data_IF_608788809182
#
_entry.id   IF_608788809182
#
_cell.length_a   1.000
_cell.length_b   1.000
_cell.length_c   1.000
_cell.angle_alpha   90.00
_cell.angle_beta   90.00
_cell.angle_gamma   90.00
#
_symmetry.space_group_name_H-M   'P 1'
#
loop_
_entity.id
_entity.type
_entity.pdbx_description
1 polymer ?
#
# COMPACT_ATOMS: atom_id res chain seq x y z
N UNK A 1 -1.34 13.34 -32.54
CA UNK A 1 -0.75 12.55 -31.35
C UNK A 1 -1.71 11.73 -31.03
N UNK A 2 -2.20 10.63 -30.98
CA UNK A 2 -3.32 10.27 -31.17
C UNK A 2 -3.40 9.51 -29.70
N UNK A 3 -4.37 10.26 -28.82
CA UNK A 3 -4.41 9.57 -27.40
C UNK A 3 -4.72 7.97 -27.54
N UNK A 4 -5.17 7.31 -28.31
CA UNK A 4 -5.45 5.75 -28.70
C UNK A 4 -4.70 4.95 -28.57
N UNK A 5 -3.23 5.29 -29.11
CA UNK A 5 -1.91 4.86 -29.01
C UNK A 5 -1.54 4.84 -27.57
N UNK A 6 -1.39 5.57 -27.20
CA UNK A 6 -0.98 5.98 -25.29
C UNK A 6 -1.29 5.20 -24.52
N UNK A 7 -2.97 4.68 -24.59
CA UNK A 7 -3.84 3.58 -24.22
C UNK A 7 -3.36 2.30 -23.92
N UNK A 8 -3.09 1.98 -25.56
CA UNK A 8 -3.09 0.91 -25.85
C UNK A 8 -1.62 0.20 -25.48
N UNK A 9 -0.59 1.45 -25.26
CA UNK A 9 0.95 1.50 -24.96
C UNK A 9 0.89 1.17 -23.54
N UNK A 10 0.37 1.67 -23.14
CA UNK A 10 0.03 1.64 -21.33
C UNK A 10 -0.25 0.47 -21.04
N UNK A 11 -1.80 0.15 -21.81
CA UNK A 11 -2.24 -1.08 -20.81
C UNK A 11 -1.21 -2.64 -21.42
N UNK A 12 -0.65 -2.19 -22.89
CA UNK A 12 0.50 -3.47 -23.11
C UNK A 12 1.80 -3.09 -22.22
N UNK A 13 2.00 -2.36 -21.55
CA UNK A 13 3.27 -1.93 -20.42
C UNK A 13 2.60 -2.72 -19.36
N UNK A 14 1.29 -2.18 -19.08
CA UNK A 14 0.89 -3.14 -18.01
C UNK A 14 0.60 -4.45 -17.73
N UNK A 15 0.23 -5.37 -18.62
CA UNK A 15 0.41 -6.40 -19.10
C UNK A 15 1.86 -7.44 -19.31
N UNK A 16 2.61 -6.26 -20.04
CA UNK A 16 4.04 -7.27 -19.82
C UNK A 16 4.47 -6.89 -18.54
N UNK A 17 4.16 -6.07 -17.76
CA UNK A 17 4.82 -5.80 -16.18
C UNK A 17 4.32 -7.24 -15.20
N UNK A 18 3.14 -7.24 -15.49
CA UNK A 18 2.12 -8.67 -15.19
C UNK A 18 2.48 -9.64 -15.38
N UNK A 19 3.68 -10.24 -16.69
CA UNK A 19 4.43 -11.15 -17.29
C UNK A 19 5.58 -10.83 -17.26
N UNK A 20 6.22 -10.40 -16.55
CA UNK A 20 7.97 -10.40 -16.51
C UNK A 20 7.84 -11.80 -15.81
N UNK A 21 8.60 -12.79 -16.78
CA UNK A 21 9.47 -13.58 -16.43
C UNK A 21 10.35 -13.27 -14.82
N UNK A 22 9.86 -14.15 -13.65
CA UNK A 22 11.02 -13.90 -12.75
C UNK A 22 12.18 -13.64 -13.02
N UNK A 23 13.42 -12.94 -12.37
CA UNK A 23 14.55 -13.22 -13.00
C UNK A 23 15.88 -13.84 -11.88
N UNK A 24 14.94 -14.22 -11.25
CA UNK A 24 15.96 -15.52 -10.25
C UNK A 24 14.12 -16.13 -9.31
N UNK A 25 14.57 -17.67 -9.02
CA UNK A 25 14.72 -18.26 -7.59
C UNK A 25 13.27 -17.49 -6.89
N UNK A 26 13.99 -16.65 -5.92
CA UNK A 26 13.55 -16.21 -4.99
C UNK A 26 12.62 -14.70 -5.73
N UNK A 27 12.58 -14.39 -6.23
CA UNK A 27 11.43 -13.55 -6.89
C UNK A 27 9.98 -14.28 -7.28
N UNK A 28 10.34 -15.52 -7.66
CA UNK A 28 9.29 -16.73 -8.29
C UNK A 28 8.45 -16.66 -7.43
N UNK A 29 9.25 -17.18 -6.28
CA UNK A 29 8.93 -17.60 -4.63
C UNK A 29 7.94 -16.52 -4.10
N UNK A 30 8.65 -15.52 -4.06
CA UNK A 30 8.27 -14.24 -2.91
C UNK A 30 7.06 -14.24 -3.99
N UNK A 31 6.70 -13.88 -5.29
CA UNK A 31 5.33 -13.80 -5.83
C UNK A 31 4.27 -14.77 -6.09
N UNK A 32 4.63 -15.81 -5.95
CA UNK A 32 4.05 -17.48 -5.86
C UNK A 32 3.63 -17.29 -4.65
N UNK A 33 4.24 -16.72 -3.42
CA UNK A 33 3.76 -16.72 -1.79
C UNK A 33 2.58 -15.53 -1.39
N UNK A 34 2.73 -14.35 -2.20
CA UNK A 34 1.86 -13.30 -2.09
C UNK A 34 0.41 -14.08 -2.97
N UNK A 35 0.39 -14.68 -3.62
CA UNK A 35 -0.74 -14.90 -4.49
C UNK A 35 -0.93 -16.36 -3.67
N UNK A 36 -0.66 -16.80 -2.92
CA UNK A 36 -1.25 -17.98 -2.15
C UNK A 36 -1.75 -17.41 -0.89
N UNK A 37 -0.89 -16.03 -0.41
CA UNK A 37 -1.58 -15.13 0.94
C UNK A 37 -2.99 -15.12 0.46
N UNK A 38 -3.85 -15.34 -0.22
CA UNK A 38 -5.11 -14.37 -0.07
C UNK A 38 -5.71 -15.54 0.10
N UNK A 39 -5.68 -16.47 0.17
CA UNK A 39 -6.30 -18.32 -0.10
C UNK A 39 -5.81 -18.54 1.34
N UNK A 40 -4.56 -19.19 1.79
CA UNK A 40 -3.90 -20.04 2.34
C UNK A 40 -3.62 -19.70 3.93
N UNK A 41 -3.41 -19.98 5.34
CA UNK A 41 -2.78 -19.62 6.49
C UNK A 41 -1.47 -19.58 5.66
N UNK A 42 -0.25 -18.95 6.93
CA UNK A 42 0.73 -18.73 6.52
C UNK A 42 1.98 -19.50 6.48
N UNK A 43 1.24 -20.59 7.55
CA UNK A 43 2.29 -22.10 7.54
C UNK A 43 2.30 -23.11 6.62
N UNK A 44 0.90 -22.89 5.74
CA UNK A 44 0.80 -23.77 4.28
C UNK A 44 1.09 -22.91 3.34
N UNK A 45 1.33 -21.59 3.36
CA UNK A 45 2.20 -21.16 2.44
C UNK A 45 3.26 -21.19 2.54
N UNK A 46 3.61 -21.56 3.32
CA UNK A 46 5.40 -21.74 3.63
C UNK A 46 6.13 -22.89 3.08
N UNK A 47 5.13 -24.21 3.25
CA UNK A 47 5.44 -25.60 3.36
C UNK A 47 4.94 -25.71 1.70
N UNK A 48 4.13 -25.26 1.13
CA UNK A 48 3.85 -25.21 -0.40
C UNK A 48 5.05 -23.92 -1.12
N UNK A 49 5.35 -23.22 -0.53
CA UNK A 49 6.40 -22.57 -1.11
C UNK A 49 7.93 -23.13 -1.02
N UNK A 50 8.62 -24.23 0.22
CA UNK A 50 9.38 -24.46 0.52
C UNK A 50 9.59 -25.85 -0.61
N UNK A 51 8.74 -26.68 -0.90
CA UNK A 51 8.50 -27.72 -1.81
C UNK A 51 8.41 -27.74 -3.24
N UNK A 52 8.26 -26.04 -4.28
CA UNK A 52 8.77 -25.52 -5.23
C UNK A 52 9.99 -25.06 -4.99
N UNK A 53 10.33 -24.60 -3.78
CA UNK A 53 12.18 -24.42 -3.90
C UNK A 53 12.81 -25.41 -3.97
N UNK A 54 12.84 -26.38 -3.30
CA UNK A 54 13.34 -27.75 -3.54
C UNK A 54 13.27 -28.19 -5.64
N UNK A 55 11.84 -28.32 -5.75
CA UNK A 55 12.10 -28.52 -7.27
C UNK A 55 12.75 -27.27 -7.70
N UNK A 56 12.56 -25.76 -7.63
CA UNK A 56 13.08 -25.26 -8.80
C UNK A 56 14.36 -25.18 -8.42
N UNK A 57 15.27 -25.67 -7.38
CA UNK A 57 16.35 -25.55 -6.95
C UNK A 57 17.24 -26.76 -8.27
N UNK A 58 16.33 -28.28 -7.90
CA UNK A 58 16.75 -29.51 -8.45
C UNK A 58 16.53 -29.39 -10.13
N UNK A 59 15.57 -28.53 -10.39
CA UNK A 59 15.64 -28.03 -11.63
C UNK A 59 16.37 -27.13 -13.04
N UNK A 60 16.89 -26.15 -11.79
CA UNK A 60 17.76 -25.51 -12.07
C UNK A 60 19.10 -26.27 -12.29
N UNK A 61 19.19 -27.39 -11.37
CA UNK A 61 20.42 -28.18 -11.92
C UNK A 61 20.82 -28.86 -12.99
N UNK A 62 19.58 -29.13 -14.01
CA UNK A 62 19.49 -29.83 -14.98
C UNK A 62 18.85 -28.89 -16.23
N UNK A 63 18.59 -27.54 -16.06
CA UNK A 63 18.38 -26.43 -16.97
C UNK A 63 18.61 -24.95 -16.51
N UNK A 64 20.38 -24.90 -16.87
CA UNK A 64 20.84 -23.62 -16.74
C UNK A 64 20.14 -22.28 -16.87
N UNK A 65 19.28 -22.11 -18.04
CA UNK A 65 18.34 -21.55 -18.64
C UNK A 65 17.22 -20.71 -17.98
N UNK A 66 17.31 -19.58 -17.11
CA UNK A 66 15.95 -19.20 -16.52
C UNK A 66 14.89 -19.17 -17.16
N UNK A 67 14.58 -18.64 -18.43
CA UNK A 67 13.98 -18.51 -18.82
C UNK A 67 13.26 -19.85 -19.48
N UNK A 68 13.69 -20.51 -19.51
CA UNK A 68 13.27 -22.14 -19.79
C UNK A 68 12.68 -22.68 -18.90
N UNK A 69 13.18 -22.52 -17.80
CA UNK A 69 13.20 -23.23 -16.04
C UNK A 69 11.63 -22.34 -16.05
N UNK A 70 11.66 -20.77 -15.69
CA UNK A 70 10.24 -20.28 -15.30
C UNK A 70 8.62 -20.94 -16.68
N UNK A 71 8.97 -20.92 -18.11
CA UNK A 71 8.87 -21.04 -18.70
C UNK A 71 7.94 -22.57 -18.33
N UNK A 72 8.92 -23.81 -18.17
CA UNK A 72 8.13 -24.72 -18.08
C UNK A 72 7.43 -25.15 -16.47
N UNK A 73 7.48 -24.32 -15.61
CA UNK A 73 6.58 -24.41 -14.06
C UNK A 73 5.37 -23.02 -14.49
N UNK A 74 5.36 -22.48 -15.13
CA UNK A 74 4.02 -21.55 -15.51
C UNK A 74 4.62 -20.54 -14.53
N UNK A 75 3.50 -19.03 -14.88
CA UNK A 75 3.24 -17.97 -13.73
C UNK A 75 2.97 -18.58 -12.60
N UNK A 76 3.36 -17.58 -11.94
CA UNK A 76 2.85 -17.86 -9.93
C UNK A 76 1.42 -18.07 -9.75
N UNK A 77 0.49 -17.01 -10.56
CA UNK A 77 -0.56 -16.99 -10.66
C UNK A 77 -1.36 -18.39 -10.86
N UNK A 78 -0.58 -18.80 -12.00
CA UNK A 78 -1.11 -19.61 -13.23
C UNK A 78 -1.20 -21.09 -12.13
N UNK A 79 -0.06 -20.90 -11.11
CA UNK A 79 0.30 -22.38 -10.28
C UNK A 79 -0.69 -21.75 -9.26
N UNK A 80 -0.86 -20.92 -8.71
CA UNK A 80 -1.52 -20.54 -7.61
C UNK A 80 -3.39 -21.22 -7.51
N UNK A 81 -3.77 -20.56 -9.23
CA UNK A 81 -4.69 -21.22 -9.48
C UNK A 81 -5.04 -22.60 -9.95
N UNK A 82 -4.06 -23.11 -9.67
CA UNK A 82 -4.22 -25.04 -10.46
C UNK A 82 -4.48 -25.64 -8.86
N UNK A 83 -3.52 -25.12 -7.56
CA UNK A 83 -3.22 -25.46 -6.45
C UNK A 83 -4.73 -25.32 -5.75
N UNK A 84 -5.59 -24.44 -6.27
CA UNK A 84 -6.40 -23.93 -5.58
C UNK A 84 -7.84 -24.83 -6.21
N UNK A 85 -7.58 -25.23 -7.37
CA UNK A 85 -8.55 -26.56 -8.30
C UNK A 85 -8.43 -27.80 -7.40
N UNK A 86 -6.82 -28.06 -7.63
CA UNK A 86 -6.97 -29.59 -6.96
C UNK A 86 -6.79 -29.70 -5.22
N UNK A 87 -7.06 -28.49 -4.33
CA UNK A 87 -6.67 -29.03 -2.94
C UNK A 87 -7.90 -28.05 -2.14
N UNK A 88 -9.41 -28.72 -3.18
CA UNK A 88 -10.69 -27.77 -2.99
C UNK A 88 -11.19 -27.88 -1.84
N UNK A 89 -11.02 -29.03 -0.72
CA UNK A 89 -11.47 -29.53 0.21
C UNK A 89 -10.72 -28.74 1.65
N UNK A 90 -9.38 -28.22 1.65
CA UNK A 90 -8.99 -27.45 2.69
C UNK A 90 -9.87 -26.70 3.38
N UNK A 91 -10.58 -26.63 4.56
CA UNK A 91 -11.28 -25.00 5.36
C UNK A 91 -10.39 -23.96 4.74
N UNK A 92 -11.37 -22.87 4.20
CA UNK A 92 -10.83 -21.41 4.66
C UNK A 92 -10.35 -20.93 5.31
N UNK A 93 -9.43 -19.85 5.88
CA UNK A 93 -8.96 -19.26 6.49
C UNK A 93 -9.63 -18.59 7.39
N UNK A 94 -9.72 -18.98 8.88
CA UNK A 94 -10.38 -18.65 9.65
C UNK A 94 -11.34 -16.98 9.47
N UNK A 95 -12.00 -16.73 9.01
CA UNK A 95 -12.35 -15.42 8.51
C UNK A 95 -12.60 -14.36 9.81
N UNK A 96 -12.77 -14.95 11.04
CA UNK A 96 -12.48 -13.97 12.04
C UNK A 96 -11.66 -12.42 12.26
N UNK A 97 -10.25 -13.03 11.65
CA UNK A 97 -9.29 -11.89 11.62
C UNK A 97 -9.48 -11.02 10.96
N UNK A 98 -10.19 -11.21 9.47
CA UNK A 98 -10.05 -10.31 8.47
C UNK A 98 -11.79 -9.36 8.77
N UNK A 99 -12.44 -10.18 9.54
CA UNK A 99 -14.20 -9.34 9.52
C UNK A 99 -13.55 -8.76 10.90
N UNK A 100 -12.66 -8.78 12.14
CA UNK A 100 -12.61 -7.70 13.22
C UNK A 100 -11.61 -6.65 12.66
N UNK A 101 -10.45 -6.86 11.66
CA UNK A 101 -9.94 -5.52 11.26
C UNK A 101 -11.38 -4.73 10.13
N UNK A 102 -11.86 -5.55 9.75
CA UNK A 102 -13.06 -4.84 8.64
C UNK A 102 -14.21 -3.95 9.96
N UNK A 103 -14.08 -4.74 10.63
CA UNK A 103 -15.25 -4.16 11.41
C UNK A 103 -14.48 -2.64 12.35
N UNK A 104 -13.12 -2.54 12.47
CA UNK A 104 -11.86 -1.75 12.96
C UNK A 104 -12.10 -0.56 12.01
N UNK A 105 -12.41 -0.99 10.56
CA UNK A 105 -12.37 0.03 9.56
C UNK A 105 -13.56 0.82 9.55
N UNK A 106 -14.80 0.11 9.99
CA UNK A 106 -16.17 0.78 9.61
C UNK A 106 -15.93 1.46 10.74
N UNK A 107 -15.52 1.57 11.79
CA UNK A 107 -15.32 2.49 13.16
C UNK A 107 -14.71 3.75 13.27
N UNK A 108 -13.50 3.91 12.11
CA UNK A 108 -13.10 4.86 11.62
C UNK A 108 -13.90 5.98 10.12
N UNK A 109 -14.55 4.88 9.64
CA UNK A 109 -15.64 5.43 8.80
C UNK A 109 -16.72 6.12 9.35
N UNK A 110 -17.48 5.88 9.98
CA UNK A 110 -18.22 6.09 11.22
C UNK A 110 -17.26 7.36 11.98
N UNK A 111 -16.41 7.40 12.23
CA UNK A 111 -15.82 8.66 12.76
C UNK A 111 -15.84 9.50 11.53
N UNK A 112 -15.00 9.36 10.37
CA UNK A 112 -15.38 10.20 9.38
C UNK A 112 -16.14 11.25 9.10
N UNK A 113 -17.71 10.40 9.14
CA UNK A 113 -19.04 10.38 9.01
C UNK A 113 -19.53 11.67 10.43
N UNK A 114 -19.28 11.46 11.85
CA UNK A 114 -19.60 12.03 13.03
C UNK A 114 -19.04 13.16 13.45
N UNK A 115 -17.40 13.29 12.85
CA UNK A 115 -16.69 14.66 12.78
C UNK A 115 -16.17 14.86 14.49
N UNK A 116 -16.23 14.18 15.65
CA UNK A 116 -16.57 14.35 16.69
C UNK A 116 -14.76 14.78 17.50
N UNK A 117 -13.92 15.19 16.80
CA UNK A 117 -12.70 15.27 16.94
C UNK A 117 -11.57 14.31 17.47
N UNK A 118 -12.00 12.99 17.21
CA UNK A 118 -11.22 12.00 17.35
C UNK A 118 -10.06 11.78 16.37
N UNK A 119 -10.81 12.26 15.12
CA UNK A 119 -9.95 12.03 14.07
C UNK A 119 -8.50 11.54 13.50
N UNK A 120 -7.63 12.02 14.43
CA UNK A 120 -5.85 11.26 14.64
C UNK A 120 -5.70 9.88 15.22
N UNK A 121 -7.01 9.47 16.33
CA UNK A 121 -6.85 8.29 16.67
C UNK A 121 -7.45 7.29 16.23
N UNK A 122 -8.68 7.51 15.18
CA UNK A 122 -9.55 6.44 14.35
C UNK A 122 -8.36 6.49 13.26
N UNK A 123 -7.87 7.49 13.16
CA UNK A 123 -6.53 7.24 11.68
C UNK A 123 -5.52 6.23 12.23
N UNK A 124 -4.96 6.72 13.36
CA UNK A 124 -4.23 5.66 13.95
C UNK A 124 -4.86 4.13 13.47
N UNK A 125 -6.50 3.65 14.32
CA UNK A 125 -7.02 2.12 14.12
C UNK A 125 -7.16 1.79 12.67
N UNK A 126 -6.97 2.96 12.00
CA UNK A 126 -7.56 2.71 10.29
C UNK A 126 -6.22 2.19 9.63
N UNK A 127 -5.26 2.69 10.04
CA UNK A 127 -3.90 1.91 9.63
C UNK A 127 -3.49 0.67 9.77
N UNK A 128 -3.88 0.29 11.59
CA UNK A 128 -3.53 -0.54 12.02
C UNK A 128 -4.66 -1.74 11.40
N UNK A 129 -5.82 -1.94 10.97
CA UNK A 129 -6.75 -2.07 10.55
C UNK A 129 -6.51 -2.83 9.00
N UNK A 130 -6.03 -1.81 8.39
CA UNK A 130 -5.73 -1.87 6.82
C UNK A 130 -4.38 -3.07 6.91
N UNK A 131 -3.24 -2.42 7.59
CA UNK A 131 -2.20 -3.20 8.09
C UNK A 131 -2.60 -4.71 7.98
N UNK A 132 -3.47 -5.20 8.84
CA UNK A 132 -3.79 -6.34 9.19
C UNK A 132 -4.53 -6.67 8.02
N UNK A 133 -5.76 -6.01 7.71
CA UNK A 133 -6.46 -6.56 6.22
C UNK A 133 -5.46 -7.04 4.93
N UNK A 134 -4.74 -6.42 5.20
CA UNK A 134 -3.25 -6.85 3.99
C UNK A 134 -2.30 -7.61 4.09
N UNK A 135 -2.79 -8.27 5.26
CA UNK A 135 -1.62 -9.65 6.08
C UNK A 135 -0.28 -8.87 6.05
N UNK A 136 -0.17 -7.65 6.31
CA UNK A 136 1.43 -7.12 6.43
C UNK A 136 2.62 -7.90 7.29
N UNK A 137 2.65 -8.13 8.16
CA UNK A 137 3.07 -8.95 8.98
C UNK A 137 3.95 -10.38 8.04
N UNK A 138 2.76 -10.96 7.46
CA UNK A 138 2.78 -12.45 6.77
C UNK A 138 3.61 -11.85 5.29
N UNK A 139 2.73 -10.43 4.53
CA UNK A 139 3.72 -10.28 3.55
C UNK A 139 5.62 -9.48 4.20
N UNK A 140 5.77 -9.30 5.13
CA UNK A 140 7.01 -8.82 5.57
C UNK A 140 7.70 -10.54 5.77
N UNK A 141 7.11 -11.56 6.65
CA UNK A 141 7.52 -12.54 6.75
C UNK A 141 8.02 -13.60 5.01
N UNK A 142 7.09 -13.45 3.91
CA UNK A 142 7.59 -13.84 3.13
C UNK A 142 9.07 -13.06 2.28
N UNK A 143 8.44 -11.87 2.70
CA UNK A 143 9.90 -10.48 1.85
C UNK A 143 11.24 -11.13 2.43
N UNK A 144 10.64 -11.69 3.92
CA UNK A 144 12.62 -12.03 4.16
C UNK A 144 12.88 -13.05 4.05
N UNK A 145 11.92 -14.12 3.57
CA UNK A 145 12.48 -15.46 3.69
C UNK A 145 12.77 -15.10 1.76
N UNK A 146 12.04 -15.09 1.25
CA UNK A 146 12.49 -14.71 -0.38
C UNK A 146 12.86 -13.08 -0.88
N UNK A 147 13.73 -12.64 -0.84
CA UNK A 147 14.18 -11.09 -0.88
C UNK A 147 13.78 -10.98 -2.61
N UNK A 148 12.65 -10.59 -2.87
CA UNK A 148 12.51 -10.06 -4.37
C UNK A 148 13.29 -8.72 -4.96
N UNK A 149 14.81 -9.37 -5.30
CA UNK A 149 15.41 -7.75 -6.00
C UNK A 149 15.44 -6.78 -5.50
N UNK A 150 15.96 -5.64 -5.97
CA UNK A 150 16.57 -4.66 -6.22
C UNK A 150 15.00 -3.46 -5.64
N UNK A 151 14.54 -4.11 -4.02
CA UNK A 151 13.28 -2.72 -3.95
C UNK A 151 13.53 -0.97 -4.78
N UNK A 152 13.02 -0.45 -5.36
CA UNK A 152 13.04 0.64 -6.15
C UNK A 152 12.76 1.61 -4.90
N UNK A 153 13.69 1.96 -3.85
CA UNK A 153 13.32 2.81 -2.80
C UNK A 153 12.91 4.60 -3.56
N UNK A 154 13.81 5.14 -4.73
CA UNK A 154 13.53 6.16 -4.77
C UNK A 154 12.10 6.47 -5.60
N UNK A 155 11.24 5.36 -6.00
CA UNK A 155 10.25 5.80 -6.44
C UNK A 155 8.92 5.72 -5.20
N UNK A 156 9.55 5.40 -3.84
CA UNK A 156 8.80 5.13 -2.49
C UNK A 156 9.12 6.84 -2.12
N UNK A 157 10.35 7.30 -1.94
CA UNK A 157 10.81 8.37 -1.93
C UNK A 157 9.57 9.79 -2.53
N UNK A 158 9.91 9.42 -4.17
CA UNK A 158 9.07 10.45 -5.05
C UNK A 158 7.97 10.37 -4.63
N UNK A 159 7.02 9.24 -4.13
CA UNK A 159 5.15 9.30 -3.56
C UNK A 159 5.39 9.91 -2.24
N UNK A 160 6.23 10.02 -1.17
CA UNK A 160 6.50 10.81 -0.52
C UNK A 160 6.34 12.37 -0.92
N UNK A 161 7.38 12.44 -1.55
CA UNK A 161 7.62 14.26 -2.18
C UNK A 161 6.66 14.76 -2.54
N UNK A 162 6.17 13.98 -3.48
CA UNK A 162 4.37 14.39 -4.11
C UNK A 162 3.54 14.80 -3.26
N UNK A 163 3.18 14.01 -2.23
CA UNK A 163 2.57 14.12 -0.93
C UNK A 163 2.80 15.66 -0.13
N UNK A 164 4.17 15.66 0.13
CA UNK A 164 4.47 16.82 0.44
C UNK A 164 4.26 18.43 0.24
N UNK A 165 4.57 18.03 -1.45
CA UNK A 165 4.27 19.28 -1.90
C UNK A 165 2.90 19.58 -2.74
N UNK A 166 1.58 18.35 -2.70
CA UNK A 166 0.35 18.91 -2.71
C UNK A 166 0.06 19.56 -1.13
N UNK A 167 0.43 19.02 -0.20
CA UNK A 167 0.03 19.56 1.41
C UNK A 167 1.01 21.17 1.23
N UNK A 168 2.61 21.30 0.50
CA UNK A 168 2.86 22.57 1.16
C UNK A 168 1.61 23.52 -0.37
N UNK A 169 1.32 22.76 -1.22
CA UNK A 169 0.54 24.24 -2.48
C UNK A 169 -1.29 24.24 -1.91
N UNK A 170 -1.32 23.29 -1.13
CA UNK A 170 -2.34 23.54 -0.34
C UNK A 170 -3.07 24.01 0.94
N UNK A 171 -1.74 24.01 1.51
CA UNK A 171 -1.43 25.29 2.55
C UNK A 171 -1.15 26.48 2.31
N UNK A 172 -0.63 26.90 1.08
CA UNK A 172 0.08 28.16 0.43
C UNK A 172 -1.10 28.75 -0.35
N UNK A 173 -2.18 27.86 -1.01
CA UNK A 173 -3.49 28.54 -1.19
C UNK A 173 -4.48 28.92 -0.23
N UNK A 174 -4.03 28.17 0.86
CA UNK A 174 -4.94 28.38 2.24
C UNK A 174 -4.96 29.84 2.85
N UNK A 175 -3.37 30.27 2.89
CA UNK A 175 -2.39 31.35 3.64
C UNK A 175 -2.82 32.54 2.88
N UNK A 176 -2.63 32.46 1.20
CA UNK A 176 -3.04 33.25 0.71
C UNK A 176 -4.22 33.72 0.51
N UNK A 177 -4.78 33.12 -0.21
CA UNK A 177 -6.85 32.90 0.39
C UNK A 177 -7.23 34.28 1.84
N UNK A 178 -6.72 33.53 3.32
CA UNK A 178 -6.51 34.35 4.26
C UNK A 178 -5.92 35.71 3.96
N UNK A 179 -5.06 35.77 3.61
CA UNK A 179 -4.33 37.19 3.84
C UNK A 179 -4.74 38.47 2.82
N UNK A 180 -5.17 37.94 1.96
CA UNK A 180 -5.97 38.87 0.77
C UNK A 180 -7.74 38.69 0.78
N UNK A 181 -8.04 38.34 1.91
CA UNK A 181 -9.35 37.97 2.12
C UNK A 181 -10.09 39.15 1.81
N UNK A 182 -9.65 40.21 2.43
CA UNK A 182 -9.96 41.90 2.56
C UNK A 182 -9.92 43.06 1.07
N UNK A 183 -9.24 42.31 0.42
CA UNK A 183 -9.46 42.80 -0.77
C UNK A 183 -10.34 42.72 -2.24
N UNK A 184 -11.20 41.33 -1.84
CA UNK A 184 -12.19 41.04 -2.73
C UNK A 184 -13.57 40.92 -2.67
N UNK A 185 -14.47 41.71 -3.82
CA UNK A 185 -15.48 42.15 -3.66
C UNK A 185 -16.67 41.16 -3.16
N UNK A 186 -16.97 41.57 -2.50
CA UNK A 186 -17.73 40.79 -1.82
C UNK A 186 -19.50 39.80 -2.54
N UNK A 187 -19.96 40.04 -3.57
CA UNK A 187 -20.94 39.49 -4.02
C UNK A 187 -20.43 38.69 -5.10
N UNK A 188 -19.64 39.13 -6.03
CA UNK A 188 -19.21 37.80 -6.91
C UNK A 188 -18.27 36.91 -6.20
N UNK A 189 -18.24 37.48 -5.27
CA UNK A 189 -16.43 36.54 -4.86
C UNK A 189 -17.02 35.42 -3.59
N UNK A 190 -17.99 35.58 -2.82
CA UNK A 190 -18.65 34.59 -1.83
C UNK A 190 -19.21 33.66 -3.18
N UNK A 191 -19.96 33.58 -4.14
CA UNK A 191 -20.70 32.54 -4.64
C UNK A 191 -19.79 31.93 -5.66
N UNK A 192 -18.63 32.24 -6.00
CA UNK A 192 -18.14 31.94 -7.14
C UNK A 192 -16.52 31.43 -6.63
N UNK A 193 -15.88 31.46 -6.03
CA UNK A 193 -14.55 31.03 -4.59
C UNK A 193 -15.78 30.39 -4.17
N UNK A 194 -16.37 30.53 -3.21
CA UNK A 194 -16.56 28.80 -2.36
C UNK A 194 -16.99 27.82 -3.57
N UNK A 195 -17.29 28.06 -4.30
CA UNK A 195 -17.53 26.58 -5.82
C UNK A 195 -16.06 26.49 -5.75
N UNK A 196 -14.82 27.25 -6.30
CA UNK A 196 -14.16 26.91 -6.92
C UNK A 196 -12.96 26.44 -5.74
N UNK A 197 -13.24 26.98 -4.09
CA UNK A 197 -12.51 26.27 -3.19
C UNK A 197 -12.74 24.85 -2.91
N UNK A 198 -14.08 24.39 -2.84
CA UNK A 198 -14.46 23.49 -2.64
C UNK A 198 -14.06 22.77 -3.77
N UNK A 199 -14.06 22.85 -5.26
CA UNK A 199 -13.58 21.83 -5.86
C UNK A 199 -12.50 21.77 -6.21
N UNK A 200 -11.44 22.74 -6.07
CA UNK A 200 -9.99 22.92 -5.76
C UNK A 200 -9.52 21.86 -4.30
N UNK A 201 -10.46 21.73 -3.42
CA UNK A 201 -10.25 21.04 -2.17
C UNK A 201 -10.37 19.55 -2.11
N UNK A 202 -11.29 19.68 -3.10
CA UNK A 202 -11.76 18.23 -3.53
C UNK A 202 -11.02 17.18 -4.23
N UNK A 203 -10.81 18.06 -5.62
CA UNK A 203 -9.68 17.38 -6.35
C UNK A 203 -8.55 17.07 -5.70
N UNK A 204 -8.07 17.87 -4.40
CA UNK A 204 -7.06 17.51 -3.67
C UNK A 204 -7.37 16.13 -2.88
N UNK A 205 -8.20 16.36 -2.38
CA UNK A 205 -9.18 15.03 -1.54
C UNK A 205 -8.66 14.04 -2.58
N UNK A 206 -9.18 14.31 -3.57
CA UNK A 206 -9.43 13.01 -4.50
C UNK A 206 -8.51 12.42 -4.99
N UNK A 207 -7.50 12.91 -5.66
CA UNK A 207 -6.10 12.87 -5.81
C UNK A 207 -4.96 12.35 -4.75
N UNK A 208 -5.04 12.50 -3.35
CA UNK A 208 -4.35 11.88 -2.40
C UNK A 208 -4.88 10.33 -2.24
N UNK A 209 -6.61 10.64 -2.22
CA UNK A 209 -6.95 8.94 -2.01
C UNK A 209 -6.44 7.80 -2.95
N UNK A 210 -7.08 8.58 -4.19
CA UNK A 210 -6.19 7.73 -5.59
C UNK A 210 -4.45 7.43 -5.13
N UNK A 211 -4.07 8.42 -4.75
CA UNK A 211 -2.71 8.02 -4.67
C UNK A 211 -2.47 6.95 -2.93
N UNK A 212 -2.98 6.79 -2.38
CA UNK A 212 -3.35 6.29 -1.11
C UNK A 212 -4.36 4.99 -1.86
N UNK A 213 -4.93 4.92 -2.40
CA UNK A 213 -5.62 3.50 -3.17
C UNK A 213 -4.33 2.84 -4.09
N UNK A 214 -3.95 3.40 -4.93
CA UNK A 214 -2.72 2.82 -5.98
C UNK A 214 -1.13 2.31 -4.71
N UNK A 215 -1.07 3.31 -3.90
CA UNK A 215 0.16 2.42 -2.95
C UNK A 215 -0.62 1.31 -2.21
N UNK A 216 -1.77 1.35 -1.62
CA UNK A 216 -2.24 0.14 -1.06
C UNK A 216 -2.79 -1.31 -1.88
N UNK A 217 -2.89 -0.97 -3.04
CA UNK A 217 -2.71 -1.83 -3.97
C UNK A 217 -1.69 -2.26 -4.13
N UNK A 218 -0.50 -1.80 -4.27
CA UNK A 218 0.57 -2.05 -4.64
C UNK A 218 1.79 -2.92 -3.21
N UNK A 219 1.06 -2.33 -1.91
CA UNK A 219 1.33 -2.90 -0.60
C UNK A 219 0.67 -4.37 -0.67
N UNK A 220 -0.42 -4.60 -1.03
CA UNK A 220 -1.34 -5.85 -1.20
C UNK A 220 -0.56 -6.83 -2.21
N UNK A 221 -0.24 -6.54 -3.12
CA UNK A 221 0.09 -7.51 -4.48
C UNK A 221 1.96 -7.47 -5.00
N UNK A 222 2.72 -6.48 -4.28
CA UNK A 222 3.67 -6.35 -4.60
C UNK A 222 4.70 -6.40 -3.58
N UNK A 223 4.74 -5.30 -2.98
CA UNK A 223 5.58 -5.38 -1.28
C UNK A 223 5.23 -4.40 -0.75
N UNK A 224 4.96 -4.83 0.68
CA UNK A 224 4.05 -4.28 1.83
C UNK A 224 5.37 -2.75 2.20
N UNK A 225 6.09 -2.76 1.33
CA UNK A 225 7.01 -1.81 1.64
C UNK A 225 6.87 0.07 0.89
N UNK A 226 5.07 -0.39 0.83
CA UNK A 226 4.70 0.89 -0.24
C UNK A 226 3.45 1.38 1.08
N UNK A 227 3.12 0.72 1.94
CA UNK A 227 2.18 1.04 3.26
C UNK A 227 2.31 2.14 3.54
N UNK A 228 3.55 2.70 3.63
CA UNK A 228 4.14 3.80 4.36
C UNK A 228 3.51 5.08 3.76
N UNK A 229 3.52 4.79 2.44
CA UNK A 229 2.65 6.06 1.51
C UNK A 229 1.87 6.37 1.18
N UNK A 230 0.86 4.93 1.10
CA UNK A 230 -0.84 5.13 1.57
C UNK A 230 -1.09 5.32 2.74
N UNK A 231 -0.23 5.36 3.75
CA UNK A 231 -0.62 6.03 4.92
C UNK A 231 -0.83 7.09 4.74
N UNK A 232 0.63 7.64 4.42
CA UNK A 232 0.84 9.09 4.53
C UNK A 232 -0.01 10.06 3.02
N UNK A 233 -0.40 9.44 2.15
CA UNK A 233 -0.97 10.13 1.59
C UNK A 233 -2.69 10.47 2.16
N UNK A 234 -3.43 8.97 2.29
CA UNK A 234 -4.77 9.08 3.39
C UNK A 234 -4.32 10.05 4.30
N UNK A 235 -3.86 10.31 5.01
CA UNK A 235 -3.44 11.44 5.87
C UNK A 235 -3.53 12.51 5.68
N UNK A 236 -2.87 13.07 4.75
CA UNK A 236 -2.74 14.22 4.07
C UNK A 236 -4.57 14.32 3.31
N UNK A 237 -5.03 13.35 2.97
CA UNK A 237 -6.65 13.10 2.61
C UNK A 237 -7.20 13.61 3.51
N UNK A 238 -7.30 13.04 5.14
CA UNK A 238 -7.97 13.31 5.76
C UNK A 238 -7.59 15.13 6.24
N UNK A 239 -6.07 15.38 6.53
CA UNK A 239 -6.22 16.80 6.88
C UNK A 239 -6.73 17.91 5.98
N UNK A 240 -6.81 17.62 4.44
CA UNK A 240 -7.45 18.36 3.29
C UNK A 240 -8.59 18.51 3.39
N UNK A 241 -9.05 17.62 4.11
CA UNK A 241 -11.26 17.36 4.15
C UNK A 241 -11.49 17.80 5.23
N UNK A 242 -10.51 18.30 6.10
CA UNK A 242 -10.77 18.81 7.63
C UNK A 242 -10.36 20.07 7.19
N UNK A 243 -9.25 20.45 6.77
CA UNK A 243 -9.08 22.15 6.37
C UNK A 243 -10.55 22.54 5.34
N UNK A 244 -11.07 21.79 4.51
CA UNK A 244 -12.35 22.25 3.92
C UNK A 244 -13.22 22.19 4.87
N UNK A 245 -13.77 21.88 5.43
CA UNK A 245 -14.67 21.23 6.41
C UNK A 245 -14.61 22.85 7.73
N UNK A 246 -13.90 22.88 7.77
CA UNK A 246 -13.48 24.50 8.65
C UNK A 246 -13.59 25.28 7.78
N UNK A 247 -13.22 25.57 6.57
CA UNK A 247 -13.61 26.57 6.12
C UNK A 247 -14.66 27.10 5.61
N UNK A 248 -15.74 25.79 5.94
CA UNK A 248 -17.14 25.66 5.61
C UNK A 248 -18.19 26.20 6.36
N UNK A 249 -17.21 26.25 7.90
CA UNK A 249 -18.06 26.27 9.55
C UNK A 249 -17.52 27.88 9.94
N UNK A 250 -16.15 28.44 9.57
CA UNK A 250 -15.83 29.53 10.03
C UNK A 250 -17.19 30.78 9.37
N UNK A 251 -17.25 31.20 10.52
CA UNK A 251 -17.81 32.57 10.08
C UNK A 251 -16.20 33.48 10.51
N UNK A 252 -15.95 34.70 9.34
CA UNK A 252 -14.90 34.94 9.06
C UNK A 252 -14.04 35.94 10.34
N UNK A 253 -14.52 35.98 11.33
CA UNK A 253 -14.67 36.66 12.58
C UNK A 253 -13.77 36.08 14.00
N UNK A 254 -13.63 34.94 13.44
CA UNK A 254 -12.73 33.74 14.47
C UNK A 254 -10.92 33.87 14.14
N UNK A 255 -10.20 33.89 14.97
CA UNK A 255 -9.19 33.78 14.47
C UNK A 255 -8.75 32.57 13.72
N UNK A 256 -8.43 32.94 12.12
CA UNK A 256 -8.16 32.08 11.43
C UNK A 256 -6.94 30.74 11.99
N UNK A 257 -6.17 31.32 12.59
CA UNK A 257 -4.62 30.43 13.12
C UNK A 257 -4.64 29.39 14.18
N UNK A 258 -5.63 29.35 14.68
CA UNK A 258 -5.92 28.12 15.44
C UNK A 258 -6.42 27.15 15.61
N UNK A 259 -7.50 27.48 14.38
CA UNK A 259 -8.95 26.69 13.27
C UNK A 259 -7.87 25.84 12.57
N UNK A 260 -6.60 26.50 12.24
CA UNK A 260 -5.74 25.52 11.05
C UNK A 260 -4.91 24.85 11.58
N UNK A 261 -4.90 24.73 12.77
CA UNK A 261 -4.03 23.55 14.03
C UNK A 261 -4.59 22.01 14.15
N UNK A 262 -5.23 21.80 13.93
CA UNK A 262 -6.13 20.53 13.92
C UNK A 262 -5.94 20.08 13.20
N UNK A 263 -5.96 20.28 11.52
CA UNK A 263 -6.29 19.63 9.98
C UNK A 263 -4.65 19.51 10.04
N UNK A 264 -3.71 20.51 10.64
CA UNK A 264 -2.08 19.73 10.69
C UNK A 264 -1.92 18.65 11.57
N UNK A 265 -2.74 19.03 12.69
CA UNK A 265 -2.20 17.40 13.76
C UNK A 265 -2.76 16.50 12.99
N UNK A 266 -3.79 15.95 12.59
CA UNK A 266 -3.67 14.89 11.87
C UNK A 266 -3.18 14.51 10.06
N UNK A 267 -2.40 15.76 9.70
CA UNK A 267 -1.05 15.42 9.03
C UNK A 267 -0.16 14.59 9.84
N UNK A 268 -0.13 15.51 10.51
CA UNK A 268 1.40 14.85 11.19
C UNK A 268 1.22 13.92 11.98
N UNK A 269 0.04 13.37 12.38
CA UNK A 269 -0.23 11.94 12.96
C UNK A 269 -0.06 10.71 12.06
N UNK A 270 -0.08 11.29 10.84
CA UNK A 270 -0.16 10.66 9.74
C UNK A 270 1.36 10.46 8.92
N UNK A 271 1.86 11.11 8.96
CA UNK A 271 3.65 11.30 8.82
C UNK A 271 4.30 10.68 9.79
N UNK A 272 3.81 10.32 11.04
CA UNK A 272 4.82 9.68 12.16
C UNK A 272 4.18 8.34 12.00
N UNK A 273 2.98 7.95 11.75
CA UNK A 273 2.50 6.93 11.50
C UNK A 273 3.19 5.97 10.27
N UNK A 274 3.91 6.92 9.52
CA UNK A 274 3.94 6.36 7.77
C UNK A 274 5.80 6.30 8.49
N UNK A 275 6.14 7.04 9.22
CA UNK A 275 7.91 6.87 9.58
C UNK A 275 8.19 5.74 10.25
N UNK A 276 7.04 5.41 11.05
CA UNK A 276 7.04 4.81 12.04
C UNK A 276 6.91 3.11 11.45
N UNK A 277 5.50 2.65 10.19
CA UNK A 277 5.85 1.71 9.23
C UNK A 277 7.26 1.84 8.32
N UNK A 278 7.43 3.04 8.06
CA UNK A 278 8.96 2.67 7.06
C UNK A 278 10.21 2.60 7.43
N UNK A 279 10.54 2.45 9.20
CA UNK A 279 11.54 1.75 9.90
C UNK A 279 11.12 0.25 10.38
N UNK A 280 9.72 0.22 10.96
CA UNK A 280 9.19 -1.23 11.08
C UNK A 280 9.44 -1.60 9.59
N UNK A 281 9.02 -1.67 8.54
CA UNK A 281 9.21 -2.79 7.10
C UNK A 281 10.86 -3.29 6.48
N UNK A 282 11.39 -2.10 7.76
CA UNK A 282 12.91 -1.94 6.81
C UNK A 282 13.14 -3.82 6.54
N UNK A 283 13.78 -4.01 5.43
CA UNK A 283 14.39 -5.58 5.44
C UNK A 283 15.07 -5.79 6.76
N UNK A 284 14.74 -6.90 7.07
CA UNK A 284 15.59 -7.31 7.95
C UNK A 284 16.88 -8.53 7.63
N UNK A 285 17.97 -8.73 8.12
CA UNK A 285 18.62 -9.53 7.33
C UNK A 285 18.07 -11.14 6.97
N UNK A 286 18.27 -11.88 5.60
CA UNK A 286 17.71 -12.72 5.60
C UNK A 286 17.78 -13.92 6.43
N UNK A 287 16.62 -14.61 6.93
CA UNK A 287 16.93 -15.76 7.28
C UNK A 287 17.62 -16.56 6.59
N UNK A 288 18.95 -16.84 7.68
CA UNK A 288 19.42 -18.17 7.24
C UNK A 288 18.74 -19.98 7.34
N UNK A 289 18.21 -19.99 6.62
CA UNK A 289 17.99 -21.79 7.20
C UNK A 289 19.07 -22.16 6.79
N UNK A 290 19.99 -22.65 8.16
CA UNK A 290 20.50 -23.59 8.22
C UNK A 290 19.95 -25.32 7.73
N UNK A 291 20.41 -25.45 6.21
CA UNK A 291 20.51 -27.14 5.78
C UNK A 291 20.96 -27.64 6.96
N UNK A 292 19.88 -28.52 7.60
CA UNK A 292 20.50 -29.89 8.26
C UNK A 292 20.92 -30.62 6.81
N UNK A 293 21.95 -30.73 6.60
CA UNK A 293 22.88 -31.98 5.63
C UNK A 293 22.68 -32.91 6.44
N UNK A 294 21.44 -33.86 5.77
CA UNK A 294 21.89 -35.54 5.81
C UNK A 294 23.28 -36.22 6.14
N UNK A 295 24.28 -36.40 7.50
CA UNK A 295 25.17 -36.80 7.80
C UNK A 295 24.60 -38.29 7.13
N UNK A 296 24.72 -38.93 6.41
CA UNK A 296 24.44 -40.06 5.83
C UNK A 296 26.31 -40.72 6.62
N UNK A 297 26.06 -41.52 8.10
CA UNK A 297 26.97 -42.50 8.02
C UNK A 297 26.25 -43.72 7.50
N UNK A 298 26.84 -44.55 6.66
CA UNK A 298 28.40 -44.87 6.71
C UNK A 298 28.40 -46.09 6.81
N UNK A 299 27.49 -47.08 5.84
CA UNK A 299 27.87 -48.06 6.01
C UNK A 299 29.34 -48.24 5.58
N UNK A 300 30.12 -49.12 6.16
CA UNK A 300 31.51 -49.85 5.63
C UNK A 300 31.61 -50.85 6.36
N UNK A 301 31.54 -51.63 5.91
CA UNK A 301 32.26 -53.53 5.78
C UNK A 301 32.74 -53.68 7.59
#
# INVERSE_FOLDING_TARGET
MNKTTAFTSYKNRCKNRAHRSPASIPEYLHRLGLSLLWHYPMAQVFDILTDYQEYLTAEKEQEADPDRLFQKFGSPEAVTKELLTENRSEKPYPYLMPFLWGALLLLFLWEAMHQDGLSPVFLCLACFALFGLIRGREHMAIARRFPAGQFPAGRIILTHMLVIVMIAVKEGIMRYACAHAENLPVKIFHMYTDRLINALFSLFVLSLLLTAGVMLVKSAFSSIRHFPAAVHAAGAAVSTAKTLQTLKSMDLNQTAHEILFYPLICYGTALVIALCFTVLLRPGKPEKHYTQRGGCHGCTD
#
